data_IF_019079129614
#
_entry.id   IF_019079129614
#
_cell.length_a   1.000
_cell.length_b   1.000
_cell.length_c   1.000
_cell.angle_alpha   90.00
_cell.angle_beta   90.00
_cell.angle_gamma   90.00
#
_symmetry.space_group_name_H-M   'P 1'
#
loop_
_entity.id
_entity.type
_entity.pdbx_description
1 polymer ?
#
# COMPACT_ATOMS: atom_id res chain seq x y z
N UNK A 1 -9.26 3.85 -29.15
CA UNK A 1 -7.60 3.44 -29.08
C UNK A 1 -7.16 3.88 -27.99
N UNK A 2 -8.19 5.22 -27.37
CA UNK A 2 -7.63 5.86 -25.90
C UNK A 2 -7.64 4.51 -24.97
N UNK A 3 -9.00 4.25 -24.63
CA UNK A 3 -9.34 3.34 -23.43
C UNK A 3 -7.98 1.90 -23.79
N UNK A 4 -7.69 1.78 -24.31
CA UNK A 4 -6.29 0.88 -25.00
C UNK A 4 -5.17 0.69 -24.25
N UNK A 5 -4.96 2.46 -24.30
CA UNK A 5 -3.27 3.07 -24.08
C UNK A 5 -3.65 3.21 -22.37
N UNK A 6 -4.35 3.63 -22.23
CA UNK A 6 -4.84 3.91 -20.72
C UNK A 6 -4.71 2.73 -19.74
N UNK A 7 -5.10 1.52 -20.60
CA UNK A 7 -5.30 0.02 -19.76
C UNK A 7 -3.41 -0.52 -19.71
N UNK A 8 -2.77 0.25 -20.65
CA UNK A 8 -1.63 -0.42 -20.71
C UNK A 8 -0.67 0.26 -19.61
N UNK A 9 -0.85 1.82 -19.58
CA UNK A 9 0.23 2.82 -18.56
C UNK A 9 -0.04 2.34 -17.45
N UNK A 10 -1.75 2.05 -17.01
CA UNK A 10 -2.10 1.35 -15.87
C UNK A 10 -1.32 0.12 -14.96
N UNK A 11 -1.11 -1.09 -15.87
CA UNK A 11 -0.57 -2.20 -15.55
C UNK A 11 1.10 -2.28 -15.09
N UNK A 12 1.56 -1.12 -16.15
CA UNK A 12 3.16 -0.78 -15.96
C UNK A 12 3.15 -0.17 -14.70
N UNK A 13 2.51 0.79 -14.00
CA UNK A 13 2.36 1.58 -13.05
C UNK A 13 1.89 0.58 -12.15
N UNK A 14 1.55 -0.42 -11.89
CA UNK A 14 0.96 -1.15 -11.38
C UNK A 14 2.23 -2.13 -10.93
N UNK A 15 2.52 -2.23 -11.74
CA UNK A 15 4.10 -3.74 -11.89
C UNK A 15 4.88 -2.92 -10.61
N UNK A 16 5.15 -1.47 -11.19
CA UNK A 16 6.65 -0.56 -10.45
C UNK A 16 5.79 0.06 -9.36
N UNK A 17 4.69 -0.39 -8.69
CA UNK A 17 4.30 0.22 -7.38
C UNK A 17 4.22 -0.97 -6.74
N UNK A 18 4.39 -2.42 -7.19
CA UNK A 18 4.50 -3.40 -6.50
C UNK A 18 5.95 -3.73 -6.71
N UNK A 19 6.62 -3.50 -6.91
CA UNK A 19 7.70 -3.93 -7.33
C UNK A 19 8.79 -2.55 -6.03
N UNK A 20 8.09 -1.63 -6.42
CA UNK A 20 8.70 -0.70 -5.41
C UNK A 20 8.43 -1.16 -4.12
N UNK A 21 6.89 -1.27 -3.42
CA UNK A 21 6.86 -1.74 -2.63
C UNK A 21 7.68 -3.25 -1.66
N UNK A 22 7.57 -3.53 -2.54
CA UNK A 22 8.36 -5.37 -2.37
C UNK A 22 9.87 -4.93 -2.61
N UNK A 23 10.14 -4.07 -3.04
CA UNK A 23 12.20 -3.80 -2.68
C UNK A 23 12.20 -2.88 -1.53
N UNK A 24 11.22 -1.97 -1.47
CA UNK A 24 11.23 -1.02 0.19
C UNK A 24 10.82 -1.13 1.10
N UNK A 25 9.30 -0.89 1.49
CA UNK A 25 8.81 -1.19 1.92
C UNK A 25 9.24 -2.69 2.77
N UNK A 26 9.10 -3.62 2.30
CA UNK A 26 8.94 -5.24 2.42
C UNK A 26 10.06 -5.37 2.43
N UNK A 27 11.04 -4.93 1.77
CA UNK A 27 12.43 -6.00 0.98
C UNK A 27 13.35 -4.77 1.90
N UNK A 28 14.59 -4.69 1.40
CA UNK A 28 16.20 -4.17 1.65
C UNK A 28 16.48 -2.77 1.35
N UNK A 29 15.81 -1.84 1.05
CA UNK A 29 15.91 -0.75 0.19
C UNK A 29 17.02 0.06 1.74
N UNK A 30 17.72 1.36 1.16
CA UNK A 30 17.98 2.20 2.26
C UNK A 30 17.24 2.72 2.65
N UNK A 31 16.55 3.17 3.76
CA UNK A 31 15.45 3.95 4.08
C UNK A 31 16.22 5.50 4.62
N UNK A 32 15.78 6.62 4.00
CA UNK A 32 16.20 7.76 4.37
C UNK A 32 14.81 8.76 5.62
N UNK A 33 15.67 9.71 6.14
CA UNK A 33 14.37 10.64 6.92
C UNK A 33 14.14 12.01 6.29
N UNK A 34 13.20 12.01 5.71
CA UNK A 34 12.72 13.84 5.13
C UNK A 34 11.96 14.21 6.17
N UNK A 35 11.76 15.67 5.83
CA UNK A 35 10.21 16.26 6.69
C UNK A 35 9.67 17.03 5.74
N UNK A 36 8.42 17.13 5.66
CA UNK A 36 7.51 17.65 4.84
C UNK A 36 6.34 18.00 5.78
N UNK A 37 6.11 19.27 5.65
CA UNK A 37 5.36 20.12 6.59
C UNK A 37 5.46 20.27 8.04
N UNK A 38 6.94 19.44 8.50
CA UNK A 38 7.42 19.36 9.82
C UNK A 38 7.00 18.38 10.27
N UNK A 39 6.34 17.26 9.67
CA UNK A 39 6.60 15.82 10.13
C UNK A 39 7.61 15.24 10.05
N UNK A 40 8.03 14.55 10.63
CA UNK A 40 9.70 13.43 10.41
C UNK A 40 9.08 12.65 9.18
N UNK A 41 9.52 11.87 8.12
CA UNK A 41 9.00 10.67 7.75
C UNK A 41 9.85 9.75 6.95
N UNK A 42 9.63 8.57 7.05
CA UNK A 42 10.61 7.51 6.49
C UNK A 42 10.12 8.08 5.03
N UNK A 43 11.46 7.18 4.09
CA UNK A 43 11.89 7.58 2.91
C UNK A 43 12.21 6.52 2.47
N UNK A 44 11.89 5.53 1.41
CA UNK A 44 12.12 4.87 0.14
C UNK A 44 12.50 5.29 -1.57
N UNK A 45 13.93 4.84 -1.91
CA UNK A 45 13.79 5.03 -3.38
C UNK A 45 13.78 4.02 -4.27
N UNK A 46 13.19 3.55 -5.47
CA UNK A 46 13.54 2.78 -6.07
C UNK A 46 13.52 2.92 -7.56
N UNK A 47 14.58 2.19 -8.39
CA UNK A 47 14.90 3.21 -9.82
C UNK A 47 14.74 1.96 -10.44
N UNK A 48 13.53 1.45 -11.29
CA UNK A 48 13.39 0.21 -12.11
C UNK A 48 13.99 0.23 -13.49
N UNK A 49 14.13 -0.42 -14.59
CA UNK A 49 14.62 -0.66 -15.46
C UNK A 49 13.46 0.42 -16.06
N UNK A 50 12.06 0.45 -15.95
CA UNK A 50 10.95 1.14 -16.79
C UNK A 50 10.48 2.62 -15.94
N UNK A 51 10.96 2.75 -14.64
CA UNK A 51 10.67 3.86 -14.00
C UNK A 51 11.08 4.10 -12.90
N UNK A 52 10.65 5.05 -12.24
CA UNK A 52 10.73 5.38 -10.59
C UNK A 52 9.87 5.29 -9.63
N UNK A 53 10.41 4.37 -8.25
CA UNK A 53 8.72 4.17 -7.21
C UNK A 53 9.82 5.12 -6.15
N UNK A 54 8.83 5.97 -5.78
CA UNK A 54 9.17 7.22 -4.46
C UNK A 54 7.70 6.85 -2.94
N UNK A 55 8.02 6.08 -2.03
CA UNK A 55 7.74 6.12 -1.05
C UNK A 55 7.78 7.09 0.56
N UNK A 56 6.96 7.64 1.38
CA UNK A 56 7.42 8.40 2.04
C UNK A 56 6.36 8.37 3.10
N UNK A 57 6.52 8.17 4.63
CA UNK A 57 5.31 7.49 5.44
C UNK A 57 5.49 7.64 6.64
N UNK A 58 4.89 7.64 7.55
CA UNK A 58 5.21 8.07 8.92
C UNK A 58 4.68 6.61 9.62
N UNK A 59 5.78 6.04 10.44
CA UNK A 59 5.65 4.56 11.33
C UNK A 59 4.68 4.69 12.25
N UNK A 60 4.09 5.47 12.61
CA UNK A 60 3.50 4.90 13.60
C UNK A 60 2.08 4.74 13.80
N UNK A 61 1.17 4.79 15.14
CA UNK A 61 0.32 4.29 15.40
C UNK A 61 -0.92 4.30 14.28
N UNK A 62 -1.24 5.61 13.84
CA UNK A 62 -2.01 5.75 12.75
C UNK A 62 -0.68 6.58 12.12
N UNK A 63 -0.40 5.43 11.12
CA UNK A 63 0.61 6.21 9.83
C UNK A 63 -0.41 6.58 8.82
N UNK A 64 0.33 7.65 8.04
CA UNK A 64 -0.13 8.37 6.54
C UNK A 64 0.80 8.32 5.72
N UNK A 65 1.09 8.07 3.85
CA UNK A 65 2.06 8.54 3.76
C UNK A 65 1.27 8.77 2.03
N UNK A 66 2.65 8.60 1.40
CA UNK A 66 2.23 8.46 -0.13
C UNK A 66 3.58 7.89 -1.22
N UNK A 67 2.83 7.14 -2.07
CA UNK A 67 3.98 7.10 -2.89
C UNK A 67 4.03 7.63 -4.25
N UNK A 68 4.89 8.14 -5.22
CA UNK A 68 4.68 8.18 -6.28
C UNK A 68 5.35 7.11 -7.48
N UNK A 69 4.85 7.19 -8.92
CA UNK A 69 5.44 6.10 -9.47
C UNK A 69 5.53 7.13 -10.83
N UNK A 70 6.71 6.71 -11.75
CA UNK A 70 7.00 7.64 -12.65
C UNK A 70 7.53 6.55 -14.04
N UNK A 71 6.40 6.90 -15.05
CA UNK A 71 6.59 5.75 -16.25
C UNK A 71 6.78 6.55 -17.26
N UNK A 72 7.75 7.38 -18.12
CA UNK A 72 7.84 8.06 -19.16
C UNK A 72 7.47 9.65 -18.71
N UNK A 73 6.59 10.28 -19.39
CA UNK A 73 5.71 11.52 -19.51
C UNK A 73 4.28 11.18 -18.28
N UNK A 74 4.39 9.82 -17.85
CA UNK A 74 3.14 9.49 -16.92
C UNK A 74 3.54 9.84 -15.15
N UNK A 75 2.62 10.12 -14.44
CA UNK A 75 3.15 10.22 -13.23
C UNK A 75 2.00 9.71 -12.40
N UNK A 76 1.79 8.76 -11.81
CA UNK A 76 0.83 8.21 -10.75
C UNK A 76 1.08 8.58 -9.35
N UNK A 77 0.16 8.62 -8.41
CA UNK A 77 0.10 8.75 -6.89
C UNK A 77 -0.95 7.99 -6.26
N UNK A 78 -0.36 6.81 -5.09
CA UNK A 78 -1.09 6.47 -4.16
C UNK A 78 -1.00 6.82 -3.21
N UNK A 79 -2.19 7.78 -2.14
CA UNK A 79 -2.17 8.49 -1.14
C UNK A 79 -2.95 7.28 -0.27
N UNK A 80 -1.81 7.57 1.17
CA UNK A 80 -2.88 6.64 1.89
C UNK A 80 -2.69 6.60 3.41
N UNK A 81 -3.65 6.34 4.12
CA UNK A 81 -3.52 6.72 5.25
C UNK A 81 -4.41 5.29 6.17
N UNK A 82 -4.06 5.44 7.60
CA UNK A 82 -4.58 4.28 8.24
C UNK A 82 -3.71 3.75 9.65
N UNK A 83 -3.71 2.53 9.98
CA UNK A 83 -3.05 2.00 11.00
C UNK A 83 -3.52 0.72 11.55
N UNK A 84 -3.06 0.40 13.08
CA UNK A 84 -3.46 -0.23 13.74
C UNK A 84 -3.76 -0.17 15.36
N UNK A 85 -5.06 -1.16 15.70
CA UNK A 85 -5.63 -0.70 16.68
C UNK A 85 -4.84 -0.45 18.15
N UNK A 86 -5.04 0.01 18.79
CA UNK A 86 -4.12 0.43 20.20
C UNK A 86 -3.88 -0.97 20.97
N UNK A 87 -2.90 -0.44 21.55
CA UNK A 87 -1.57 -1.32 22.26
C UNK A 87 -2.75 -2.31 23.06
N UNK A 88 -3.72 -1.56 24.14
CA UNK A 88 -4.08 -2.73 24.77
C UNK A 88 -5.01 -3.52 24.16
N UNK A 89 -5.56 -3.07 22.91
CA UNK A 89 -6.45 -3.94 22.30
C UNK A 89 -5.82 -5.37 21.65
N UNK A 90 -4.52 -5.03 21.50
CA UNK A 90 -3.96 -5.82 20.84
C UNK A 90 -3.15 -7.12 21.90
N UNK A 91 -2.66 -6.35 23.22
CA UNK A 91 -2.47 -7.10 24.40
C UNK A 91 -3.49 -7.98 24.80
N UNK A 92 -4.74 -7.36 24.84
CA UNK A 92 -5.96 -8.80 25.02
C UNK A 92 -6.39 -9.72 23.93
N UNK A 93 -6.13 -8.99 22.78
CA UNK A 93 -5.96 -10.54 22.00
C UNK A 93 -4.65 -11.38 21.96
N UNK A 94 -3.60 -10.83 22.78
CA UNK A 94 -2.20 -11.77 22.88
C UNK A 94 -1.18 -11.73 21.75
N UNK A 95 -1.40 -10.45 20.72
CA UNK A 95 -0.84 -9.94 19.98
C UNK A 95 0.17 -8.57 20.03
N UNK A 96 1.17 -8.45 19.19
CA UNK A 96 1.79 -6.97 19.13
C UNK A 96 2.27 -6.32 17.79
N UNK A 97 2.06 -4.94 17.72
CA UNK A 97 2.46 -4.55 16.52
C UNK A 97 3.52 -4.94 15.39
N UNK A 98 4.41 -6.28 15.84
CA UNK A 98 5.29 -6.71 15.55
C UNK A 98 4.40 -7.80 14.43
N UNK A 99 3.47 -8.28 15.20
CA UNK A 99 2.88 -9.91 14.59
C UNK A 99 1.89 -9.15 13.24
N UNK A 100 1.15 -7.98 13.50
CA UNK A 100 0.53 -7.27 12.85
C UNK A 100 1.20 -6.96 11.04
N UNK A 101 2.33 -6.36 11.88
CA UNK A 101 3.31 -5.97 10.40
C UNK A 101 4.02 -6.60 9.93
N UNK A 102 4.16 -8.05 10.73
CA UNK A 102 4.74 -9.48 10.28
C UNK A 102 4.08 -10.11 9.21
N UNK A 103 2.40 -9.91 9.70
CA UNK A 103 1.50 -10.84 8.98
C UNK A 103 1.43 -10.03 7.25
N UNK A 104 1.41 -8.50 7.49
CA UNK A 104 1.13 -7.84 6.50
C UNK A 104 2.37 -8.28 5.16
N UNK A 105 3.75 -8.09 5.20
CA UNK A 105 4.83 -8.41 5.11
C UNK A 105 4.00 -9.42 4.24
N UNK A 106 4.17 -10.57 5.34
CA UNK A 106 3.88 -12.17 4.57
C UNK A 106 2.77 -11.79 3.33
N UNK A 107 1.70 -11.32 3.56
CA UNK A 107 1.13 -11.55 2.65
C UNK A 107 1.24 -10.73 1.13
N UNK A 108 1.60 -9.33 1.17
CA UNK A 108 2.23 -8.59 0.16
C UNK A 108 2.92 -9.33 -0.51
N UNK A 109 3.83 -10.16 0.18
CA UNK A 109 5.13 -11.28 -0.75
C UNK A 109 4.36 -12.28 -0.91
N UNK A 110 3.61 -12.74 -0.30
CA UNK A 110 2.91 -14.39 -1.11
C UNK A 110 1.52 -13.46 -2.26
N UNK A 111 1.09 -12.61 -2.06
CA UNK A 111 0.20 -12.06 -3.16
C UNK A 111 0.43 -11.24 -4.43
N UNK A 112 1.88 -10.63 -3.54
CA UNK A 112 2.34 -9.24 -4.45
C UNK A 112 1.34 -8.58 -5.56
N UNK A 113 1.08 -8.93 -6.76
CA UNK A 113 0.21 -7.94 -7.62
C UNK A 113 -0.65 -8.10 -7.88
N UNK A 114 -1.44 -9.03 -6.74
CA UNK A 114 -2.63 -9.16 -6.22
C UNK A 114 -3.33 -8.22 -5.44
N UNK A 115 -2.67 -7.65 -4.23
CA UNK A 115 -2.56 -6.78 -3.69
C UNK A 115 -2.30 -5.23 -3.81
N UNK A 116 -3.25 -4.16 -3.03
CA UNK A 116 -3.07 -2.89 -3.02
C UNK A 116 -3.46 -2.35 -4.46
N UNK A 117 -3.59 -2.63 -5.56
CA UNK A 117 -4.14 -2.62 -6.93
C UNK A 117 -5.45 -2.47 -7.02
N UNK A 118 -5.45 -2.81 -8.73
CA UNK A 118 -7.22 -2.88 -9.16
C UNK A 118 -8.19 -3.59 -8.54
N UNK A 119 -7.80 -4.94 -8.27
CA UNK A 119 -9.06 -5.81 -8.08
C UNK A 119 -8.82 -6.54 -6.49
N UNK A 120 -9.93 -6.74 -6.06
CA UNK A 120 -10.44 -6.97 -4.92
C UNK A 120 -9.78 -7.96 -4.41
N UNK A 121 -9.01 -8.48 -3.36
CA UNK A 121 -8.31 -9.52 -2.80
C UNK A 121 -8.57 -9.80 -1.41
N UNK A 122 -9.48 -11.34 -1.03
CA UNK A 122 -10.37 -11.59 -0.52
C UNK A 122 -9.10 -13.04 -0.37
N UNK A 123 -8.14 -12.98 1.09
CA UNK A 123 -7.50 -14.55 1.01
C UNK A 123 -8.45 -15.61 1.57
N UNK A 124 -7.95 -16.62 1.72
CA UNK A 124 -8.57 -17.68 2.95
C UNK A 124 -7.96 -16.93 4.22
N UNK A 125 -8.83 -17.26 5.52
CA UNK A 125 -8.12 -17.83 6.52
C UNK A 125 -6.92 -17.99 6.74
N UNK A 126 -5.96 -17.64 7.47
CA UNK A 126 -3.99 -18.26 7.75
C UNK A 126 -4.38 -18.14 9.00
N UNK A 127 -4.62 -19.43 9.81
CA UNK A 127 -5.33 -19.75 11.14
C UNK A 127 -6.28 -18.47 11.82
N UNK A 128 -5.47 -18.08 12.76
CA UNK A 128 -6.41 -16.67 13.56
C UNK A 128 -6.60 -15.28 12.57
N UNK A 129 -5.71 -14.91 11.40
CA UNK A 129 -5.39 -14.28 10.48
C UNK A 129 -6.46 -14.50 9.46
N UNK A 130 -6.31 -13.46 8.77
CA UNK A 130 -7.31 -13.24 7.35
C UNK A 130 -6.65 -11.55 6.64
N UNK A 131 -6.21 -11.67 5.45
CA UNK A 131 -6.41 -10.62 5.13
C UNK A 131 -7.09 -9.80 3.91
N UNK A 132 -7.96 -8.68 3.92
CA UNK A 132 -9.04 -8.13 2.81
C UNK A 132 -8.47 -7.12 1.92
N UNK A 133 -8.94 -6.31 0.85
CA UNK A 133 -8.57 -5.64 0.37
C UNK A 133 -9.42 -5.55 -0.92
N UNK A 134 -10.59 -4.31 -0.51
CA UNK A 134 -11.48 -3.96 -1.22
C UNK A 134 -11.57 -2.37 -1.96
N UNK A 135 -11.97 -2.71 -3.04
CA UNK A 135 -12.34 -1.09 -3.45
C UNK A 135 -13.71 -0.20 -3.13
N UNK A 136 -13.40 0.61 -2.68
CA UNK A 136 -14.66 0.90 -1.86
C UNK A 136 -15.21 2.05 -2.94
N UNK A 137 -14.63 3.19 -4.12
CA UNK A 137 -15.13 3.84 -5.29
C UNK A 137 -14.08 3.53 -6.34
N UNK A 138 -14.52 3.28 -7.18
CA UNK A 138 -13.88 3.98 -8.69
C UNK A 138 -14.59 4.86 -9.38
N UNK A 139 -13.81 5.68 -10.09
CA UNK A 139 -14.72 6.35 -11.20
C UNK A 139 -13.60 6.52 -12.48
N UNK A 140 -14.14 6.61 -13.48
CA UNK A 140 -13.46 6.22 -15.18
C UNK A 140 -13.01 7.59 -15.45
N UNK A 141 -14.39 8.19 -15.19
CA UNK A 141 -14.48 9.89 -15.99
C UNK A 141 -13.47 10.91 -15.04
N UNK A 142 -13.32 10.66 -13.72
CA UNK A 142 -12.72 11.18 -12.87
C UNK A 142 -11.31 9.80 -12.59
N UNK A 143 -10.50 9.74 -13.34
CA UNK A 143 -9.40 8.50 -13.37
C UNK A 143 -9.14 8.27 -11.73
N UNK A 144 -9.44 7.68 -10.86
CA UNK A 144 -9.27 7.67 -9.47
C UNK A 144 -10.14 6.41 -8.57
N UNK A 145 -9.49 5.64 -7.97
CA UNK A 145 -9.89 4.69 -7.03
C UNK A 145 -9.58 4.78 -5.56
N UNK A 146 -10.91 4.68 -5.03
CA UNK A 146 -10.33 4.24 -3.22
C UNK A 146 -10.96 2.99 -3.23
N UNK A 147 -9.53 2.83 -2.55
CA UNK A 147 -9.49 1.11 -1.74
C UNK A 147 -9.28 1.24 -0.59
N UNK A 148 -9.89 -0.51 0.38
CA UNK A 148 -9.30 -0.19 1.90
C UNK A 148 -8.65 -1.87 1.91
N UNK A 149 -7.50 -1.55 2.77
CA UNK A 149 -7.00 -2.79 3.22
C UNK A 149 -7.14 -3.15 4.59
N UNK A 150 -7.38 -4.44 5.12
CA UNK A 150 -7.75 -4.80 6.48
C UNK A 150 -6.92 -5.71 6.68
N UNK A 151 -6.63 -6.20 7.88
CA UNK A 151 -6.12 -7.47 9.15
C UNK A 151 -6.96 -7.91 9.89
N UNK A 152 -7.52 -8.82 9.99
CA UNK A 152 -8.29 -9.37 11.16
C UNK A 152 -7.07 -10.86 11.88
N UNK A 153 -7.47 -10.65 13.26
CA UNK A 153 -7.45 -11.49 13.98
C UNK A 153 -8.54 -12.03 14.85
N UNK A 154 -8.65 -13.66 14.72
CA UNK A 154 -10.03 -13.69 15.25
C UNK A 154 -11.37 -13.12 15.06
N UNK A 155 -11.49 -12.98 13.70
CA UNK A 155 -12.68 -11.90 13.21
C UNK A 155 -12.46 -10.61 13.81
N UNK A 156 -11.41 -9.80 14.56
CA UNK A 156 -11.38 -8.77 15.18
C UNK A 156 -10.38 -7.79 13.68
N UNK A 157 -10.97 -6.70 13.80
CA UNK A 157 -10.13 -5.79 12.91
C UNK A 157 -8.92 -5.20 13.72
N UNK A 158 -7.75 -5.60 13.09
CA UNK A 158 -6.64 -5.29 14.06
C UNK A 158 -5.63 -3.98 13.10
N UNK A 159 -5.62 -4.02 11.71
CA UNK A 159 -4.97 -3.10 10.83
C UNK A 159 -6.24 -2.45 9.95
N UNK A 160 -6.00 -1.16 9.23
CA UNK A 160 -6.79 -0.61 8.11
C UNK A 160 -6.03 -0.02 7.66
N UNK A 161 -5.98 -0.01 5.91
CA UNK A 161 -5.14 1.42 5.54
C UNK A 161 -6.46 1.55 4.63
N UNK A 162 -6.79 2.81 4.22
CA UNK A 162 -7.41 3.11 2.96
C UNK A 162 -6.45 3.97 2.03
N UNK A 163 -6.61 3.62 1.12
CA UNK A 163 -5.46 4.77 -0.35
C UNK A 163 -6.33 5.07 -1.55
N UNK A 164 -5.79 5.92 -1.54
CA UNK A 164 -6.69 6.57 -2.99
C UNK A 164 -5.52 7.02 -4.05
N UNK A 165 -5.99 6.47 -5.68
CA UNK A 165 -5.00 6.35 -6.43
C UNK A 165 -5.52 6.66 -7.35
N UNK A 166 -4.56 7.90 -7.80
CA UNK A 166 -5.22 8.65 -9.01
C UNK A 166 -3.88 9.37 -9.88
N UNK A 167 -3.93 9.66 -11.34
CA UNK A 167 -2.92 10.25 -12.36
C UNK A 167 -2.51 11.82 -11.88
N UNK A 168 -1.48 12.31 -12.05
CA UNK A 168 -0.90 13.43 -10.96
C UNK A 168 -0.27 14.92 -12.17
N UNK A 169 -0.33 13.79 -13.81
CA UNK A 169 0.37 14.39 -14.72
C UNK A 169 -0.21 14.24 -16.07
#
# INVERSE_FOLDING_TARGET
MEGQVYNVVMRDNEKLLTDGLLAGYAGKTALEKVVRGGFPLDASHFSGSNGTYYDEWIANMTGGGQEIVEIGESRFTRVYAGGTIGLDELQKLGITKKDVTGYLKQKLQELAEKTRLYDECHSNADGEWKYDYRIVLRNEEIPLTVSEEQITHRDIVVFVHVFLLCPVS
#
